data_IF_746018640299
#
_entry.id   IF_746018640299
#
_cell.length_a   1.000
_cell.length_b   1.000
_cell.length_c   1.000
_cell.angle_alpha   90.00
_cell.angle_beta   90.00
_cell.angle_gamma   90.00
#
_symmetry.space_group_name_H-M   'P 1'
#
loop_
_entity.id
_entity.type
_entity.pdbx_description
1 polymer ?
#
# COMPACT_ATOMS: atom_id res chain seq x y z
N UNK A 1 -8.76 -39.49 33.44
CA UNK A 1 -8.06 -39.02 33.40
C UNK A 1 -7.86 -38.40 32.37
N UNK A 2 -8.82 -37.08 32.54
CA UNK A 2 -9.12 -35.92 31.33
C UNK A 2 -8.10 -34.95 31.41
N UNK A 3 -7.05 -34.79 30.24
CA UNK A 3 -6.14 -33.47 30.23
C UNK A 3 -7.07 -32.60 29.58
N UNK A 4 -6.83 -31.23 30.96
CA UNK A 4 -7.43 -30.09 30.79
C UNK A 4 -6.52 -29.30 29.96
N UNK A 5 -7.12 -28.82 28.54
CA UNK A 5 -6.63 -28.07 27.95
C UNK A 5 -6.61 -26.86 28.91
N UNK A 6 -5.33 -26.26 28.73
CA UNK A 6 -4.43 -24.98 29.46
C UNK A 6 -5.25 -23.71 28.09
N UNK A 7 -6.05 -23.56 28.28
CA UNK A 7 -6.17 -22.33 27.99
C UNK A 7 -5.27 -21.08 27.97
N UNK A 8 -5.12 -20.59 26.64
CA UNK A 8 -4.26 -19.33 26.94
C UNK A 8 -4.84 -18.34 28.25
N UNK A 9 -3.61 -17.22 28.73
CA UNK A 9 -4.52 -16.39 29.71
C UNK A 9 -5.13 -15.27 28.60
N UNK A 10 -6.55 -14.90 29.11
CA UNK A 10 -7.02 -13.80 28.67
C UNK A 10 -6.01 -12.66 28.14
N UNK A 11 -5.70 -12.68 27.13
CA UNK A 11 -5.14 -11.33 26.52
C UNK A 11 -5.91 -10.30 27.04
N UNK A 12 -4.72 -9.52 27.63
CA UNK A 12 -5.36 -8.36 28.36
C UNK A 12 -6.07 -7.39 27.06
N UNK A 13 -7.35 -6.71 27.47
CA UNK A 13 -7.84 -5.74 26.52
C UNK A 13 -7.00 -4.21 26.12
N UNK A 14 -7.85 -3.81 25.21
CA UNK A 14 -7.35 -2.39 24.73
C UNK A 14 -7.27 -1.32 26.16
N UNK A 15 -6.42 -0.52 26.70
CA UNK A 15 -6.32 0.63 27.72
C UNK A 15 -6.31 1.84 26.86
N UNK A 16 -7.49 2.34 27.52
CA UNK A 16 -7.49 3.99 26.83
C UNK A 16 -8.15 4.80 27.73
N UNK A 17 -6.97 6.02 28.08
CA UNK A 17 -7.30 7.57 28.76
C UNK A 17 -7.64 8.73 28.13
N UNK A 18 -8.37 8.93 28.71
CA UNK A 18 -9.04 10.66 28.62
C UNK A 18 -8.44 11.71 29.16
N UNK A 19 -7.71 12.89 28.34
CA UNK A 19 -7.42 13.60 28.89
C UNK A 19 -6.18 13.58 29.96
N UNK A 20 -5.12 12.61 30.08
CA UNK A 20 -4.43 11.94 31.35
C UNK A 20 -3.41 13.20 31.74
N UNK A 21 -3.05 13.01 32.90
CA UNK A 21 -2.13 13.75 32.88
C UNK A 21 -0.54 13.34 32.56
N UNK A 22 0.38 13.88 31.84
CA UNK A 22 1.76 13.58 31.63
C UNK A 22 2.28 12.28 32.43
N UNK A 23 1.95 12.19 33.75
CA UNK A 23 2.65 11.01 34.50
C UNK A 23 1.75 9.81 34.22
N UNK A 24 0.64 10.07 34.36
CA UNK A 24 -0.73 9.05 34.04
C UNK A 24 0.12 8.55 32.61
N UNK A 25 -0.43 9.16 32.08
CA UNK A 25 0.68 8.85 30.12
C UNK A 25 2.16 7.90 30.26
N UNK A 26 2.83 8.20 31.10
CA UNK A 26 4.14 8.16 31.11
C UNK A 26 4.00 6.59 31.71
N UNK A 27 3.27 6.44 32.83
CA UNK A 27 3.43 5.10 33.56
C UNK A 27 2.21 3.69 32.23
N UNK A 28 1.34 4.83 31.84
CA UNK A 28 0.69 3.59 30.83
C UNK A 28 1.39 3.45 29.66
N UNK A 29 2.68 4.51 28.94
CA UNK A 29 3.63 4.28 27.66
C UNK A 29 4.66 3.13 28.27
N UNK A 30 4.76 3.13 29.69
CA UNK A 30 5.76 1.70 30.20
C UNK A 30 5.42 0.51 30.33
N UNK A 31 3.99 0.97 30.88
CA UNK A 31 3.26 -0.61 30.72
C UNK A 31 3.15 -0.98 28.82
N UNK A 32 2.30 -0.25 28.15
CA UNK A 32 1.99 -0.73 26.76
C UNK A 32 3.66 -1.24 25.99
N UNK A 33 4.51 -0.54 26.48
CA UNK A 33 6.00 -0.74 25.97
C UNK A 33 6.54 -2.22 26.82
N UNK A 34 6.46 -2.52 27.46
CA UNK A 34 6.56 -3.89 28.41
C UNK A 34 5.50 -4.94 28.05
N UNK A 35 4.46 -4.69 27.45
CA UNK A 35 3.77 -5.65 26.73
C UNK A 35 3.70 -5.64 25.12
N UNK A 36 4.58 -4.87 24.74
CA UNK A 36 4.42 -4.73 22.80
C UNK A 36 3.31 -4.35 22.69
N UNK A 37 2.80 -3.50 23.29
CA UNK A 37 1.46 -3.32 22.60
C UNK A 37 1.49 -1.81 21.26
N UNK A 38 0.52 -2.05 20.15
CA UNK A 38 0.21 -0.65 19.61
C UNK A 38 0.06 0.95 20.39
N UNK A 39 1.02 1.73 20.73
CA UNK A 39 0.38 3.10 21.21
C UNK A 39 0.12 3.60 20.66
N UNK A 40 -1.28 4.35 21.03
CA UNK A 40 -1.50 5.74 20.10
C UNK A 40 -1.93 6.95 21.38
N UNK A 41 -0.98 8.03 21.07
CA UNK A 41 -1.28 9.49 22.03
C UNK A 41 -1.82 10.29 21.22
N UNK A 42 -2.72 11.21 21.20
CA UNK A 42 -2.97 12.27 20.52
C UNK A 42 -3.34 13.33 21.82
N UNK A 43 -2.37 14.49 21.21
CA UNK A 43 -2.45 15.38 22.36
C UNK A 43 -1.28 16.76 20.95
N UNK A 44 -1.50 18.08 21.82
CA UNK A 44 -0.93 19.14 21.52
C UNK A 44 0.98 18.85 21.97
N UNK A 45 1.57 18.77 20.88
CA UNK A 45 2.91 18.57 20.68
C UNK A 45 4.03 19.69 20.17
N UNK A 46 5.10 19.60 20.22
CA UNK A 46 5.80 19.75 19.01
C UNK A 46 6.94 18.54 18.76
N UNK A 47 7.10 18.54 17.83
CA UNK A 47 8.43 17.35 17.29
C UNK A 47 9.88 18.43 16.84
N UNK A 48 10.42 17.43 16.74
CA UNK A 48 12.20 17.51 16.77
C UNK A 48 12.40 16.13 15.84
N UNK A 49 13.46 16.80 14.92
CA UNK A 49 13.72 15.60 14.66
C UNK A 49 15.14 15.70 13.87
N UNK A 50 16.12 14.62 14.54
CA UNK A 50 17.87 14.61 14.30
C UNK A 50 18.31 13.83 13.83
N UNK A 51 19.03 13.55 12.17
CA UNK A 51 19.22 12.41 11.63
C UNK A 51 20.04 12.59 10.65
N UNK A 52 19.56 12.45 9.38
CA UNK A 52 20.15 12.72 7.82
C UNK A 52 19.44 13.82 7.25
N UNK A 53 19.07 14.28 7.85
CA UNK A 53 18.05 15.64 8.07
C UNK A 53 18.00 16.02 9.31
N UNK A 54 17.18 17.03 9.53
CA UNK A 54 17.33 18.34 10.17
C UNK A 54 15.63 19.01 10.17
N UNK A 55 14.38 18.09 11.03
CA UNK A 55 13.44 19.35 11.06
C UNK A 55 12.66 19.38 12.43
N UNK A 56 12.27 20.92 12.50
CA UNK A 56 10.97 21.00 13.80
C UNK A 56 9.54 21.17 13.21
N UNK A 57 8.62 20.95 13.81
CA UNK A 57 7.60 20.97 13.80
C UNK A 57 7.00 21.45 14.94
N UNK A 58 6.72 22.94 15.05
CA UNK A 58 6.04 23.67 16.12
C UNK A 58 5.05 23.64 16.67
N UNK A 59 4.02 23.88 17.65
CA UNK A 59 2.93 23.46 18.79
C UNK A 59 1.37 22.89 17.69
N UNK A 60 1.16 21.94 17.75
CA UNK A 60 -0.12 21.53 17.49
C UNK A 60 -0.52 20.14 17.57
N UNK A 61 -1.77 20.02 17.57
CA UNK A 61 -2.42 18.83 18.07
C UNK A 61 -1.98 18.02 16.89
N UNK A 62 -1.63 16.48 17.29
CA UNK A 62 -0.46 15.68 16.57
C UNK A 62 -1.15 14.15 17.03
N UNK A 63 -1.06 13.15 15.60
CA UNK A 63 -1.43 11.73 16.46
C UNK A 63 0.11 11.26 16.45
N UNK A 64 0.67 10.03 17.53
CA UNK A 64 1.68 9.95 17.45
C UNK A 64 1.07 8.38 17.71
N UNK A 65 1.55 7.92 16.50
CA UNK A 65 1.47 5.51 16.82
C UNK A 65 3.39 5.54 17.04
N UNK A 66 3.07 4.19 18.08
CA UNK A 66 4.23 3.89 18.47
C UNK A 66 3.95 2.38 18.26
N UNK A 67 4.77 1.45 16.74
CA UNK A 67 4.31 0.12 17.18
C UNK A 67 5.47 -0.61 17.46
N UNK A 68 5.00 -2.13 17.86
CA UNK A 68 5.94 -3.16 18.92
C UNK A 68 7.20 -3.05 17.89
N UNK A 69 7.37 -3.04 16.80
CA UNK A 69 8.26 -3.42 15.60
C UNK A 69 9.21 -2.49 15.96
N UNK A 70 9.17 -1.05 16.42
CA UNK A 70 10.04 0.28 16.71
C UNK A 70 9.18 1.29 15.67
N UNK A 71 8.85 0.90 14.72
CA UNK A 71 8.07 2.27 14.01
C UNK A 71 7.81 3.17 14.93
N UNK A 72 7.95 4.36 14.42
CA UNK A 72 6.95 5.53 15.15
C UNK A 72 6.47 6.68 13.96
N UNK A 73 5.37 7.19 14.00
CA UNK A 73 4.80 7.69 13.15
C UNK A 73 4.06 9.21 13.98
N UNK A 74 4.54 9.91 13.40
CA UNK A 74 3.61 11.83 13.65
C UNK A 74 2.31 11.89 12.66
N UNK A 75 1.29 12.17 12.65
CA UNK A 75 0.54 12.65 11.95
C UNK A 75 -0.44 13.80 12.17
N UNK A 76 -0.41 14.73 11.16
CA UNK A 76 -1.45 15.68 11.19
C UNK A 76 -2.93 15.09 10.54
N UNK A 77 -3.99 16.58 10.35
CA UNK A 77 -4.78 16.37 9.62
C UNK A 77 -5.60 16.55 8.29
N UNK A 78 -4.14 16.29 7.69
CA UNK A 78 -3.76 15.71 6.20
C UNK A 78 -2.90 15.25 5.99
N UNK A 79 -3.13 14.35 4.70
CA UNK A 79 -2.20 13.24 4.10
C UNK A 79 -2.10 12.04 4.57
N UNK A 80 -1.72 11.12 3.53
CA UNK A 80 -2.01 9.86 4.11
C UNK A 80 -0.52 8.95 4.72
N UNK A 81 0.37 10.00 4.09
CA UNK A 81 1.96 9.79 4.99
C UNK A 81 2.37 10.30 5.94
N UNK A 82 2.88 9.98 7.11
CA UNK A 82 3.56 10.77 8.31
C UNK A 82 4.48 11.95 7.96
N UNK A 83 3.90 13.18 9.23
CA UNK A 83 4.76 13.90 8.56
C UNK A 83 6.53 14.32 9.10
N UNK A 84 6.70 12.84 10.17
CA UNK A 84 7.74 12.54 10.87
C UNK A 84 7.27 11.13 11.41
N UNK A 85 8.55 10.63 11.19
CA UNK A 85 8.56 8.88 11.30
C UNK A 85 10.11 8.70 11.90
N UNK A 86 10.04 7.33 12.45
CA UNK A 86 11.29 6.42 12.49
C UNK A 86 10.67 5.15 12.19
N UNK A 87 12.19 4.64 11.51
CA UNK A 87 11.59 2.91 10.87
C UNK A 87 11.42 2.14 12.08
N UNK A 88 11.00 0.91 11.57
CA UNK A 88 11.23 -0.70 12.31
C UNK A 88 12.72 -0.71 12.86
N UNK A 89 12.60 -1.46 14.16
CA UNK A 89 14.20 -1.21 14.48
C UNK A 89 14.50 -0.13 15.52
N UNK A 90 13.82 1.14 15.70
CA UNK A 90 14.14 1.79 16.53
C UNK A 90 13.55 1.81 17.90
N UNK A 91 14.45 1.96 18.45
CA UNK A 91 14.20 2.30 20.31
C UNK A 91 13.15 3.39 21.04
N UNK A 92 12.00 3.21 21.40
CA UNK A 92 11.55 3.74 21.97
C UNK A 92 11.40 4.43 23.89
N UNK A 93 11.47 5.32 23.82
CA UNK A 93 11.61 5.80 25.48
C UNK A 93 10.40 7.20 25.85
N UNK A 94 10.06 6.86 27.25
CA UNK A 94 9.11 7.96 27.26
C UNK A 94 10.00 8.26 28.65
N UNK A 95 9.85 9.42 28.64
CA UNK A 95 9.82 10.42 30.24
C UNK A 95 9.03 12.26 30.53
N UNK A 96 9.01 12.13 31.95
CA UNK A 96 8.41 13.37 32.22
C UNK A 96 9.74 14.23 32.49
N UNK A 97 10.09 15.45 31.94
CA UNK A 97 10.77 16.45 32.08
C UNK A 97 10.27 17.77 31.89
N UNK A 98 10.69 18.41 33.17
CA UNK A 98 10.13 20.08 33.63
C UNK A 98 8.41 19.86 33.61
N UNK A 99 8.25 19.20 34.28
CA UNK A 99 6.44 18.28 34.45
C UNK A 99 5.86 18.09 32.34
N UNK A 100 6.40 18.28 31.75
CA UNK A 100 5.80 18.15 30.34
C UNK A 100 6.23 16.61 29.67
N UNK A 101 5.47 15.87 29.12
CA UNK A 101 5.70 13.81 28.68
C UNK A 101 6.77 14.50 27.56
N UNK A 102 7.82 13.73 27.60
CA UNK A 102 8.75 13.37 25.73
C UNK A 102 8.89 12.00 25.80
N UNK A 103 8.24 11.82 24.40
CA UNK A 103 8.47 10.51 23.73
C UNK A 103 9.83 10.62 23.01
N UNK A 104 10.03 9.82 23.37
CA UNK A 104 11.80 9.94 22.10
C UNK A 104 11.54 8.60 21.39
N UNK A 105 12.24 8.33 20.05
CA UNK A 105 12.39 7.42 19.13
C UNK A 105 13.61 7.60 18.70
N UNK A 106 14.72 6.55 19.01
CA UNK A 106 16.13 6.10 18.71
C UNK A 106 16.39 5.50 17.69
N UNK A 107 17.54 5.59 16.39
CA UNK A 107 17.54 4.20 15.69
C UNK A 107 19.33 4.85 15.54
N UNK A 108 20.39 3.56 15.98
CA UNK A 108 21.67 3.90 16.12
C UNK A 108 22.51 3.81 14.70
N UNK A 109 21.74 3.43 13.52
CA UNK A 109 22.63 3.10 11.82
C UNK A 109 21.43 3.25 10.92
N UNK A 110 21.67 4.77 10.44
CA UNK A 110 22.26 6.29 10.82
C UNK A 110 21.43 6.28 12.08
N UNK A 111 22.24 7.32 13.00
CA UNK A 111 21.75 7.99 14.25
C UNK A 111 20.67 8.95 13.72
N UNK A 112 19.89 8.89 14.44
CA UNK A 112 18.35 9.01 13.74
C UNK A 112 17.73 9.57 15.33
N UNK A 113 16.83 10.40 15.51
CA UNK A 113 16.16 10.62 17.05
C UNK A 113 15.26 11.67 16.46
N UNK A 114 13.48 11.13 16.99
CA UNK A 114 12.53 11.93 16.88
C UNK A 114 12.30 12.39 18.24
N UNK A 115 12.41 13.13 18.62
CA UNK A 115 11.25 13.43 19.90
C UNK A 115 9.99 14.37 19.58
N UNK A 116 8.96 14.09 20.79
CA UNK A 116 7.52 14.39 20.72
C UNK A 116 7.27 14.95 21.71
N UNK A 117 7.11 16.30 22.02
CA UNK A 117 7.20 16.77 23.49
C UNK A 117 5.73 17.13 23.85
N UNK A 118 4.87 16.79 24.48
CA UNK A 118 3.90 16.99 24.56
C UNK A 118 3.59 18.49 25.73
N UNK A 119 2.69 19.63 25.32
CA UNK A 119 2.52 20.37 25.66
C UNK A 119 0.80 19.62 26.61
N UNK A 120 -0.18 19.03 26.29
CA UNK A 120 -0.90 18.25 26.39
C UNK A 120 -1.48 17.05 25.92
N UNK A 121 -1.93 16.13 26.48
CA UNK A 121 -2.40 14.57 26.11
C UNK A 121 -3.55 14.76 25.97
N UNK A 122 -4.48 14.71 25.38
CA UNK A 122 -5.98 14.49 24.88
C UNK A 122 -6.30 13.02 25.50
N UNK A 123 -5.42 12.15 24.50
CA UNK A 123 -5.99 10.60 25.01
C UNK A 123 -4.62 9.93 24.74
N UNK A 124 -4.65 9.03 25.32
CA UNK A 124 -3.94 7.82 25.22
C UNK A 124 -4.69 6.50 24.91
N UNK A 125 -3.84 5.41 23.84
CA UNK A 125 -4.38 4.42 23.87
C UNK A 125 -3.03 3.03 23.74
N UNK A 126 -3.40 2.25 24.51
CA UNK A 126 -2.47 1.16 24.66
C UNK A 126 -3.28 0.19 23.94
N UNK A 127 -2.69 -0.61 22.96
CA UNK A 127 -3.74 -1.45 21.95
C UNK A 127 -3.16 -2.92 21.96
N UNK A 128 -3.44 -3.99 22.39
CA UNK A 128 -2.56 -5.49 22.14
C UNK A 128 -3.05 -5.49 20.92
N UNK A 129 -1.99 -6.24 20.30
CA UNK A 129 -1.78 -6.25 18.75
C UNK A 129 -1.68 -8.24 18.68
N UNK A 130 -2.72 -8.66 17.76
CA UNK A 130 -2.51 -10.03 17.63
C UNK A 130 -2.73 -10.52 15.97
N UNK A 131 -2.23 -11.61 15.44
CA UNK A 131 -2.70 -11.55 14.44
C UNK A 131 -1.53 -11.90 13.06
N UNK A 132 -1.50 -11.76 12.13
CA UNK A 132 -0.54 -12.39 10.78
C UNK A 132 0.15 -10.98 10.54
N UNK A 133 1.72 -11.03 10.09
CA UNK A 133 2.29 -9.67 10.22
C UNK A 133 2.50 -9.55 8.32
N UNK A 134 1.81 -10.32 7.25
CA UNK A 134 2.26 -10.32 6.31
C UNK A 134 0.76 -10.25 5.86
N UNK A 135 0.85 -9.26 4.45
CA UNK A 135 -0.39 -8.65 3.77
C UNK A 135 -0.13 -9.25 2.94
N UNK A 136 -1.11 -10.38 1.89
CA UNK A 136 -1.26 -11.21 1.03
C UNK A 136 -1.87 -10.64 -0.20
N UNK A 137 -1.16 -9.40 -1.35
CA UNK A 137 -1.68 -8.74 -1.76
C UNK A 137 -1.89 -9.51 -3.02
N UNK A 138 -2.93 -9.72 -3.69
CA UNK A 138 -3.23 -10.12 -4.89
C UNK A 138 -3.73 -9.00 -5.95
N UNK A 139 -3.28 -9.35 -7.09
CA UNK A 139 -3.64 -8.24 -8.05
C UNK A 139 -2.53 -6.71 -8.85
N UNK A 140 -1.10 -7.23 -8.08
CA UNK A 140 0.19 -6.73 -8.09
C UNK A 140 0.37 -7.18 -9.27
N UNK A 141 1.30 -6.44 -9.78
CA UNK A 141 2.18 -6.26 -11.01
C UNK A 141 2.89 -7.52 -11.42
N UNK A 142 3.71 -8.10 -9.79
CA UNK A 142 4.30 -9.09 -9.92
C UNK A 142 2.93 -10.49 -10.20
N UNK A 143 1.71 -10.61 -10.10
CA UNK A 143 0.77 -11.46 -10.42
C UNK A 143 0.74 -11.66 -11.65
N UNK A 144 0.55 -10.44 -12.33
CA UNK A 144 0.20 -9.70 -13.84
C UNK A 144 1.66 -10.68 -14.43
N UNK A 145 2.67 -10.02 -14.45
CA UNK A 145 3.98 -11.00 -14.53
C UNK A 145 4.27 -12.45 -14.63
N UNK A 146 3.60 -12.91 -12.80
CA UNK A 146 3.64 -14.23 -13.12
C UNK A 146 2.18 -15.15 -14.23
N UNK A 147 1.34 -14.12 -14.60
CA UNK A 147 0.36 -14.74 -14.90
C UNK A 147 0.79 -14.89 -16.96
N UNK A 148 1.98 -13.68 -17.24
CA UNK A 148 2.50 -13.46 -18.59
C UNK A 148 3.69 -14.76 -18.60
N UNK A 149 4.00 -15.46 -17.47
CA UNK A 149 4.98 -16.14 -17.87
C UNK A 149 4.26 -18.07 -17.79
N UNK A 150 3.26 -17.78 -16.82
CA UNK A 150 2.48 -19.42 -17.16
C UNK A 150 1.60 -19.24 -18.05
N UNK A 151 1.42 -18.32 -18.87
CA UNK A 151 0.77 -18.24 -20.10
C UNK A 151 1.00 -17.11 -21.25
N UNK A 152 2.18 -17.23 -21.47
CA UNK A 152 2.80 -16.34 -22.42
C UNK A 152 1.73 -16.11 -23.74
N UNK A 153 1.19 -16.91 -24.28
CA UNK A 153 0.17 -16.88 -25.49
C UNK A 153 -0.93 -15.82 -24.90
N UNK A 154 -1.11 -15.13 -23.74
CA UNK A 154 -1.55 -14.20 -23.69
C UNK A 154 -1.47 -13.28 -24.28
N UNK A 155 -0.08 -12.38 -23.96
CA UNK A 155 0.55 -11.71 -24.75
C UNK A 155 0.43 -11.74 -26.36
N UNK A 156 0.74 -12.87 -26.56
CA UNK A 156 0.65 -12.92 -28.36
C UNK A 156 1.26 -14.79 -28.63
N UNK A 157 0.65 -14.79 -29.63
CA UNK A 157 0.94 -16.76 -29.65
C UNK A 157 2.75 -16.84 -30.57
N UNK A 158 3.13 -17.87 -29.92
CA UNK A 158 4.20 -18.28 -29.79
C UNK A 158 5.47 -17.38 -28.81
N UNK A 159 4.85 -16.14 -28.63
CA UNK A 159 5.85 -15.22 -27.47
C UNK A 159 6.46 -16.63 -26.71
N UNK A 160 7.96 -15.92 -26.22
CA UNK A 160 8.77 -16.47 -25.81
C UNK A 160 9.41 -16.14 -24.58
N UNK A 161 9.07 -16.03 -23.28
CA UNK A 161 10.00 -15.78 -21.96
C UNK A 161 11.16 -15.63 -21.41
N UNK A 162 12.16 -15.34 -22.05
CA UNK A 162 13.46 -15.43 -21.82
C UNK A 162 14.11 -15.43 -20.42
N UNK A 163 14.00 -13.61 -20.43
CA UNK A 163 14.46 -13.14 -18.73
C UNK A 163 13.58 -12.16 -18.06
N UNK A 164 13.44 -12.31 -16.68
CA UNK A 164 12.59 -11.22 -16.10
C UNK A 164 13.51 -10.31 -15.20
N UNK A 165 13.02 -9.35 -15.08
CA UNK A 165 13.79 -8.17 -14.38
C UNK A 165 15.68 -7.99 -15.10
N UNK A 166 15.49 -8.28 -16.23
CA UNK A 166 16.94 -8.22 -17.17
C UNK A 166 17.23 -6.69 -16.99
N UNK A 167 18.55 -6.30 -16.26
CA UNK A 167 19.48 -5.33 -16.71
C UNK A 167 19.70 -4.66 -18.23
N UNK A 168 19.15 -3.91 -17.75
CA UNK A 168 19.80 -2.56 -19.26
C UNK A 168 20.08 -0.80 -18.91
N UNK A 169 20.83 -0.68 -20.14
CA UNK A 169 20.77 0.62 -19.52
C UNK A 169 20.06 1.94 -19.01
N UNK A 170 18.74 1.38 -19.52
CA UNK A 170 17.43 2.60 -18.95
C UNK A 170 17.17 1.62 -17.68
N UNK A 171 17.37 0.69 -17.07
CA UNK A 171 16.68 -0.05 -15.91
C UNK A 171 16.26 -1.55 -16.21
N UNK A 172 15.33 -2.11 -14.99
CA UNK A 172 15.65 -3.32 -15.10
C UNK A 172 14.12 -3.48 -16.28
N UNK A 173 14.11 -4.14 -17.33
CA UNK A 173 12.77 -4.53 -17.90
C UNK A 173 12.01 -5.88 -17.32
N UNK A 174 10.99 -5.71 -17.06
CA UNK A 174 10.19 -6.09 -16.72
C UNK A 174 10.02 -7.81 -17.12
N UNK A 175 9.74 -8.41 -18.29
CA UNK A 175 10.03 -9.09 -18.95
C UNK A 175 10.84 -9.14 -20.82
N UNK A 176 11.62 -9.68 -20.93
CA UNK A 176 12.41 -9.85 -22.26
C UNK A 176 12.53 -11.20 -22.74
N UNK A 177 11.54 -11.60 -24.07
CA UNK A 177 11.42 -12.81 -24.66
C UNK A 177 11.74 -12.63 -25.84
N UNK A 178 11.11 -13.56 -27.23
CA UNK A 178 11.58 -13.57 -28.61
C UNK A 178 9.95 -13.69 -28.97
N UNK A 179 9.67 -13.09 -29.86
CA UNK A 179 8.44 -13.80 -30.70
C UNK A 179 8.82 -15.30 -31.60
N UNK A 180 7.11 -15.76 -31.87
CA UNK A 180 7.22 -17.07 -33.11
C UNK A 180 8.62 -16.95 -33.84
N UNK A 181 9.06 -15.65 -34.67
CA UNK A 181 10.21 -15.42 -35.46
C UNK A 181 11.79 -15.55 -34.76
N UNK A 182 11.46 -15.54 -33.35
CA UNK A 182 12.89 -15.07 -32.65
C UNK A 182 13.36 -13.52 -32.74
N UNK A 183 12.16 -12.55 -33.03
CA UNK A 183 12.44 -11.29 -33.09
C UNK A 183 12.46 -11.08 -31.92
N UNK A 184 13.45 -9.71 -31.15
CA UNK A 184 13.48 -9.27 -29.27
C UNK A 184 12.52 -9.11 -29.07
N UNK A 185 11.39 -9.09 -27.74
CA UNK A 185 10.54 -8.57 -27.43
C UNK A 185 10.00 -8.34 -26.32
N UNK A 186 10.40 -6.57 -25.74
CA UNK A 186 10.71 -6.07 -24.25
C UNK A 186 8.95 -6.17 -23.81
N UNK A 187 8.65 -6.37 -22.99
CA UNK A 187 7.62 -6.27 -22.62
C UNK A 187 7.48 -5.54 -20.96
N UNK A 188 6.32 -4.35 -21.10
CA UNK A 188 6.27 -3.66 -19.70
C UNK A 188 4.82 -3.79 -19.14
N UNK A 189 4.77 -4.23 -18.59
CA UNK A 189 3.81 -4.64 -17.38
C UNK A 189 3.28 -3.68 -16.23
N UNK A 190 2.03 -3.30 -16.45
CA UNK A 190 1.18 -1.91 -15.55
C UNK A 190 -0.12 -2.72 -15.39
N UNK A 191 0.02 -2.89 -13.46
CA UNK A 191 -1.43 -3.24 -13.27
C UNK A 191 -2.67 -2.18 -13.25
N UNK A 192 -2.74 -1.48 -13.49
CA UNK A 192 -3.73 -0.15 -13.96
C UNK A 192 -4.01 0.18 -15.17
N UNK A 193 -5.11 1.32 -15.75
CA UNK A 193 -4.87 1.81 -16.81
C UNK A 193 -3.98 3.40 -16.53
N UNK A 194 -3.28 3.78 -18.01
CA UNK A 194 -1.89 3.81 -18.32
C UNK A 194 -1.68 5.11 -18.89
N UNK A 195 -0.72 6.26 -18.70
CA UNK A 195 -0.71 7.35 -19.26
C UNK A 195 0.75 7.27 -19.68
N UNK A 196 0.65 8.22 -20.92
CA UNK A 196 2.13 8.49 -21.38
C UNK A 196 3.33 8.41 -21.14
N UNK A 197 3.61 7.85 -19.55
CA UNK A 197 4.73 8.05 -19.18
C UNK A 197 4.93 6.41 -19.03
N UNK A 198 4.45 5.47 -19.14
CA UNK A 198 4.50 4.05 -19.30
C UNK A 198 5.01 3.86 -21.00
N UNK A 199 4.43 4.41 -21.87
CA UNK A 199 4.99 4.55 -23.44
C UNK A 199 6.33 4.96 -23.12
N UNK A 200 6.93 6.09 -22.63
CA UNK A 200 7.96 6.52 -22.21
C UNK A 200 9.03 5.39 -21.92
N UNK A 201 8.73 5.02 -21.01
CA UNK A 201 9.45 3.63 -20.41
C UNK A 201 9.77 2.82 -21.43
N UNK A 202 8.56 1.97 -21.59
CA UNK A 202 8.78 1.10 -22.16
C UNK A 202 9.41 1.55 -23.59
N UNK A 203 9.53 2.50 -24.63
CA UNK A 203 10.44 3.36 -25.61
C UNK A 203 12.01 2.74 -25.14
N UNK A 204 12.28 3.53 -23.84
CA UNK A 204 13.32 3.44 -23.32
C UNK A 204 14.35 2.43 -23.26
N UNK A 205 13.20 1.27 -22.77
CA UNK A 205 13.90 -0.09 -22.87
C UNK A 205 13.76 -0.47 -24.45
N UNK A 206 13.16 -0.22 -25.25
CA UNK A 206 13.54 -1.01 -26.68
C UNK A 206 14.48 -0.17 -26.98
N UNK A 207 15.00 1.10 -26.93
CA UNK A 207 15.97 1.65 -27.56
C UNK A 207 17.28 1.43 -26.69
N UNK A 208 17.49 0.58 -25.47
CA UNK A 208 18.28 0.12 -24.81
C UNK A 208 18.67 -0.76 -25.30
N UNK A 209 17.83 -1.88 -25.03
CA UNK A 209 17.92 -3.57 -26.10
C UNK A 209 18.66 -3.12 -27.30
N UNK A 210 18.14 -2.48 -28.53
CA UNK A 210 18.34 -2.11 -29.95
C UNK A 210 19.89 -1.71 -29.61
N UNK A 211 20.19 -0.31 -28.73
CA UNK A 211 21.90 -0.64 -28.75
C UNK A 211 22.88 -1.70 -28.72
N UNK A 212 22.39 -2.12 -27.23
CA UNK A 212 23.01 -4.03 -26.93
C UNK A 212 23.20 -4.73 -27.99
N UNK A 213 22.26 -4.58 -28.49
CA UNK A 213 22.68 -5.72 -29.88
C UNK A 213 23.51 -5.13 -31.39
N UNK A 214 24.08 -6.50 -31.58
CA UNK A 214 25.04 -6.03 -32.82
C UNK A 214 24.41 -6.74 -34.20
N UNK A 215 23.44 -7.42 -34.20
CA UNK A 215 22.10 -7.78 -34.99
C UNK A 215 21.44 -6.42 -35.28
N UNK A 216 21.31 -6.18 -36.46
CA UNK A 216 20.28 -5.36 -37.14
C UNK A 216 18.98 -5.37 -36.58
N UNK A 217 18.30 -6.58 -36.46
CA UNK A 217 17.05 -6.96 -36.20
C UNK A 217 16.17 -5.85 -35.26
N UNK A 218 14.76 -5.48 -35.61
CA UNK A 218 13.97 -4.43 -35.01
C UNK A 218 13.82 -5.08 -33.46
N UNK A 219 13.86 -4.11 -32.64
CA UNK A 219 13.29 -4.94 -31.26
C UNK A 219 11.93 -4.06 -30.93
N UNK A 220 10.91 -5.16 -31.03
CA UNK A 220 9.39 -5.17 -30.47
C UNK A 220 9.28 -4.95 -28.85
N UNK A 221 8.42 -3.81 -28.77
CA UNK A 221 8.16 -3.35 -27.15
C UNK A 221 6.38 -3.26 -27.42
N UNK A 222 5.93 -4.65 -26.50
CA UNK A 222 5.09 -4.92 -26.31
C UNK A 222 4.57 -4.05 -24.57
N UNK A 223 3.32 -2.94 -24.69
CA UNK A 223 2.88 -2.70 -23.27
C UNK A 223 1.54 -3.60 -22.87
N UNK A 224 1.55 -4.13 -21.69
CA UNK A 224 0.61 -5.04 -21.45
C UNK A 224 -0.25 -4.06 -20.20
N UNK A 225 -1.28 -3.76 -20.49
CA UNK A 225 -2.27 -3.59 -19.21
C UNK A 225 -3.45 -3.82 -19.03
N UNK A 226 -4.45 -3.64 -18.33
CA UNK A 226 -5.93 -3.53 -18.34
C UNK A 226 -6.25 -2.25 -19.65
N UNK A 227 -5.92 -1.39 -19.60
CA UNK A 227 -6.17 -0.09 -20.53
C UNK A 227 -4.99 0.93 -20.62
N UNK A 228 -5.17 1.91 -21.55
CA UNK A 228 -4.68 2.69 -22.04
C UNK A 228 -5.06 4.36 -21.69
N UNK A 229 -4.80 5.62 -22.11
CA UNK A 229 -5.10 6.93 -22.07
C UNK A 229 -5.49 6.62 -23.94
N UNK A 230 -5.96 7.95 -24.25
CA UNK A 230 -5.97 7.80 -25.47
C UNK A 230 -4.68 8.45 -26.04
N UNK A 231 -3.76 9.45 -25.34
CA UNK A 231 -2.59 9.97 -25.27
C UNK A 231 -1.47 8.98 -25.35
N UNK A 232 -1.53 7.85 -24.59
CA UNK A 232 -0.90 6.89 -24.13
C UNK A 232 -1.00 6.02 -25.81
N UNK A 233 -2.66 5.73 -26.31
CA UNK A 233 -2.36 5.07 -27.62
C UNK A 233 -1.96 5.54 -29.02
N UNK A 234 -2.33 6.93 -29.01
CA UNK A 234 -1.48 8.13 -29.97
C UNK A 234 0.15 7.36 -29.85
N UNK A 235 0.72 8.05 -28.87
CA UNK A 235 2.23 7.79 -28.80
C UNK A 235 2.64 6.17 -28.72
N UNK A 236 2.10 5.17 -28.42
CA UNK A 236 2.17 4.09 -28.67
C UNK A 236 2.28 4.20 -30.55
N UNK A 237 1.22 4.40 -31.06
CA UNK A 237 1.17 4.18 -32.79
C UNK A 237 2.12 4.90 -33.38
N UNK A 238 2.59 6.21 -32.78
CA UNK A 238 3.52 6.79 -33.16
C UNK A 238 4.80 6.16 -33.27
N UNK A 239 5.62 5.76 -31.95
CA UNK A 239 6.56 5.31 -31.58
C UNK A 239 6.92 3.45 -32.18
N UNK A 240 5.72 3.22 -33.03
CA UNK A 240 6.13 1.33 -33.23
C UNK A 240 5.46 0.67 -32.15
N UNK A 241 5.11 0.86 -31.06
CA UNK A 241 5.20 0.58 -29.88
C UNK A 241 3.74 -0.51 -29.93
N UNK A 242 3.77 -1.59 -28.98
CA UNK A 242 2.24 -2.18 -29.71
C UNK A 242 1.45 -2.34 -27.75
N UNK A 243 0.21 -3.07 -27.64
CA UNK A 243 -0.66 -3.16 -26.67
C UNK A 243 -1.81 -4.28 -26.32
N UNK A 244 -1.27 -4.80 -25.01
CA UNK A 244 -2.50 -5.68 -25.17
C UNK A 244 -3.12 -5.56 -23.86
N UNK A 245 -4.32 -5.74 -23.91
CA UNK A 245 -5.04 -5.48 -22.96
C UNK A 245 -5.01 -6.84 -22.08
N UNK A 246 -4.64 -6.78 -20.84
CA UNK A 246 -4.14 -7.41 -19.91
C UNK A 246 -4.85 -7.38 -18.18
N UNK A 247 -5.77 -7.52 -17.62
CA UNK A 247 -5.90 -7.58 -16.07
C UNK A 247 -4.58 -8.44 -15.27
N UNK A 248 -4.44 -7.98 -13.82
CA UNK A 248 -3.48 -9.08 -13.25
C UNK A 248 -4.81 -9.77 -12.20
N UNK A 249 -4.89 -11.49 -12.52
CA UNK A 249 -5.52 -12.17 -11.83
C UNK A 249 -6.18 -11.63 -10.70
N UNK A 250 -7.53 -11.29 -10.68
CA UNK A 250 -8.51 -11.47 -9.31
C UNK A 250 -8.89 -12.35 -8.55
N UNK A 251 -8.32 -12.35 -6.79
CA UNK A 251 -8.59 -13.91 -6.66
C UNK A 251 -9.80 -14.13 -6.46
N UNK A 252 -10.21 -15.83 -6.41
CA UNK A 252 -11.52 -16.19 -6.92
C UNK A 252 -12.75 -15.76 -5.94
N UNK A 253 -12.05 -15.48 -4.71
CA UNK A 253 -13.19 -15.10 -3.63
C UNK A 253 -13.32 -13.21 -4.01
N UNK A 254 -12.73 -12.77 -4.80
CA UNK A 254 -13.82 -11.55 -5.30
C UNK A 254 -14.49 -11.71 -7.01
N UNK A 255 -14.69 -13.44 -7.25
CA UNK A 255 -15.41 -13.18 -8.18
C UNK A 255 -16.89 -13.64 -7.92
N UNK A 256 -16.93 -14.38 -6.90
CA UNK A 256 -18.11 -14.81 -6.06
C UNK A 256 -19.21 -13.95 -5.52
N UNK A 257 -18.46 -12.36 -5.44
CA UNK A 257 -19.01 -11.44 -4.89
C UNK A 257 -19.77 -10.42 -5.94
N UNK A 258 -19.33 -10.61 -6.60
CA UNK A 258 -19.97 -9.48 -8.06
C UNK A 258 -20.70 -10.52 -8.87
N UNK A 259 -20.86 -11.98 -8.76
CA UNK A 259 -22.33 -12.66 -9.57
C UNK A 259 -23.50 -12.63 -8.44
N UNK A 260 -23.28 -12.66 -6.98
CA UNK A 260 -24.40 -12.74 -6.24
C UNK A 260 -25.36 -11.23 -6.50
N UNK A 261 -24.59 -10.05 -6.82
CA UNK A 261 -25.09 -8.45 -6.52
C UNK A 261 -25.68 -8.24 -8.18
N UNK A 262 -26.14 -9.53 -9.06
CA UNK A 262 -26.75 -9.21 -10.75
C UNK A 262 -28.29 -9.80 -10.14
N UNK A 263 -28.47 -10.54 -9.33
CA UNK A 263 -29.45 -11.47 -9.25
C UNK A 263 -30.37 -10.78 -8.43
N UNK A 264 -30.52 -9.62 -8.08
CA UNK A 264 -31.62 -9.64 -6.97
C UNK A 264 -32.98 -8.08 -7.43
N UNK A 265 -32.50 -7.79 -9.07
CA UNK A 265 -33.65 -6.91 -9.34
C UNK A 265 -34.35 -7.48 -10.91
N UNK A 266 -35.16 -7.96 -10.09
CA UNK A 266 -37.01 -8.75 -11.12
C UNK A 266 -37.90 -8.99 -10.17
N UNK A 267 -38.93 -8.35 -9.91
CA UNK A 267 -39.99 -8.80 -9.73
C UNK A 267 -41.22 -7.79 -8.96
N UNK A 268 -41.62 -7.55 -10.25
CA UNK A 268 -42.51 -6.81 -10.44
C UNK A 268 -43.85 -6.41 -9.37
N UNK A 269 -44.30 -4.87 -9.99
CA UNK A 269 -45.58 -4.67 -9.63
C UNK A 269 -46.66 -5.51 -9.65
N UNK A 270 -47.85 -5.01 -8.62
CA UNK A 270 -49.26 -4.70 -8.98
C UNK A 270 -49.66 -4.29 -7.86
N UNK A 271 -50.70 -3.25 -7.75
CA UNK A 271 -52.00 -2.55 -6.99
C UNK A 271 -52.93 -1.98 -7.67
N UNK A 272 -54.20 -2.70 -7.42
CA UNK A 272 -54.99 -1.88 -8.58
C UNK A 272 -55.70 -0.50 -7.52
N UNK A 273 -56.07 -0.22 -9.04
CA UNK A 273 -57.10 1.54 -8.55
C UNK A 273 -58.52 0.41 -8.30
N UNK A 274 -58.81 1.80 -7.39
CA UNK A 274 -60.13 1.99 -7.51
C UNK A 274 -60.77 3.46 -7.70
N UNK A 275 -61.87 3.55 -8.62
CA UNK A 275 -62.54 4.35 -9.41
C UNK A 275 -63.51 4.88 -8.24
N UNK A 276 -63.96 6.32 -8.03
CA UNK A 276 -65.61 6.95 -8.25
C UNK A 276 -66.39 6.91 -7.44
N UNK A 277 -66.61 7.75 -6.69
CA UNK A 277 -68.05 7.86 -6.51
C UNK A 277 -67.95 9.58 -5.74
N UNK A 278 -68.71 10.86 -6.42
CA UNK A 278 -69.16 11.88 -6.29
C UNK A 278 -70.79 11.84 -5.25
N UNK A 279 -70.66 12.55 -4.47
CA UNK A 279 -72.24 13.03 -4.01
C UNK A 279 -71.86 14.77 -3.51
N UNK A 280 -72.70 15.25 -3.86
CA UNK A 280 -73.22 16.85 -3.09
C UNK A 280 -73.39 16.58 -1.85
N UNK A 281 -73.08 17.58 -0.66
CA UNK A 281 -73.70 18.97 -0.07
C UNK A 281 -72.81 19.57 0.78
#
# INVERSE_FOLDING_TARGET
MDRGTDADPPTPGPTTLHAPTHRETLWALEEAFGEGALVTVFGRCTVEYEGRAASSLGPGDRLLILKPDGSALVHTDENQSPVNWQPPGSEHRAAVRDGRLRVRSTRENPDERLDVRFERVHQFSGLPVTGGRSLEVTGSEADLKRRVLERPDLVEAGFTPLATERESAAGPIDVYGEDAEGTPVVVELKRKRVGPDAVGQLKRYVEAVSRERADDRSVRGLLVAPSVTDRARAMLEHDGLEFVAMAPPVSEESAESAESDSSSDSGESSDPSPSSAESDD
#
